data_IF_114882730307
#
_entry.id   IF_114882730307
#
_cell.length_a   1.000
_cell.length_b   1.000
_cell.length_c   1.000
_cell.angle_alpha   90.00
_cell.angle_beta   90.00
_cell.angle_gamma   90.00
#
_symmetry.space_group_name_H-M   'P 1'
#
loop_
_entity.id
_entity.type
_entity.pdbx_description
1 polymer ?
#
# COMPACT_ATOMS: atom_id res chain seq x y z
N UNK A 1 29.28 52.63 9.91
CA UNK A 1 29.77 51.76 8.86
C UNK A 1 28.49 50.48 10.57
N UNK A 2 27.42 50.21 9.99
CA UNK A 2 26.00 49.45 10.33
C UNK A 2 27.00 48.02 10.06
N UNK A 3 26.90 47.37 10.16
CA UNK A 3 26.81 45.59 9.84
C UNK A 3 25.56 44.77 10.24
N UNK A 4 25.08 44.68 9.17
CA UNK A 4 23.33 44.21 8.85
C UNK A 4 24.37 42.60 9.24
N UNK A 5 23.82 41.94 10.01
CA UNK A 5 24.20 40.21 10.03
C UNK A 5 22.67 39.83 8.76
N UNK A 6 22.88 38.86 7.73
CA UNK A 6 21.82 38.24 7.26
C UNK A 6 22.22 37.05 7.93
N UNK A 7 21.04 36.17 8.19
CA UNK A 7 20.93 35.32 8.68
C UNK A 7 20.49 34.27 7.19
N UNK A 8 21.07 33.44 7.02
CA UNK A 8 20.46 32.58 5.74
C UNK A 8 19.33 31.26 6.59
N UNK A 9 18.18 32.40 5.84
CA UNK A 9 16.53 31.12 6.59
C UNK A 9 17.26 29.69 5.91
N UNK A 10 17.53 28.78 6.97
CA UNK A 10 17.27 27.21 6.38
C UNK A 10 16.21 27.05 5.51
N UNK A 11 15.75 26.23 4.62
CA UNK A 11 14.90 25.75 4.44
C UNK A 11 15.07 24.28 4.77
N UNK A 12 13.94 23.88 5.77
CA UNK A 12 13.62 22.91 6.38
C UNK A 12 12.66 22.05 5.13
N UNK A 13 13.69 20.96 4.27
CA UNK A 13 13.39 19.93 3.92
C UNK A 13 11.99 19.09 5.18
N UNK A 14 10.95 19.29 4.50
CA UNK A 14 10.47 18.64 5.70
C UNK A 14 10.08 17.40 4.83
N UNK A 15 10.73 16.49 6.03
CA UNK A 15 10.55 15.12 6.08
C UNK A 15 9.27 14.80 6.09
N UNK A 16 8.60 13.68 4.44
CA UNK A 16 7.37 13.43 4.19
C UNK A 16 7.20 11.91 5.41
N UNK A 17 6.52 11.70 6.29
CA UNK A 17 6.07 11.24 7.24
C UNK A 17 5.43 10.17 6.37
N UNK A 18 5.96 8.72 6.55
CA UNK A 18 5.01 7.47 6.12
C UNK A 18 4.16 7.23 6.36
N UNK A 19 2.49 7.72 6.50
CA UNK A 19 1.45 7.08 6.38
C UNK A 19 1.40 6.01 5.12
N UNK A 20 1.35 4.58 6.01
CA UNK A 20 0.97 3.55 5.02
C UNK A 20 -0.89 2.82 5.73
N UNK A 21 -1.73 3.15 4.92
CA UNK A 21 -3.14 2.83 5.01
C UNK A 21 -3.76 3.09 6.27
N UNK A 22 -3.66 2.96 7.19
CA UNK A 22 -4.34 3.85 8.31
C UNK A 22 -3.07 4.43 9.62
N UNK A 23 -2.37 3.86 9.87
CA UNK A 23 -1.12 3.71 11.00
C UNK A 23 -1.43 5.38 11.45
N UNK A 24 -1.49 6.17 11.05
CA UNK A 24 -1.47 7.62 12.00
C UNK A 24 -2.95 8.16 12.64
N UNK A 25 -4.24 7.57 11.51
CA UNK A 25 -5.45 7.56 11.98
C UNK A 25 -5.03 6.96 13.92
N UNK A 26 -4.50 5.60 13.50
CA UNK A 26 -4.69 4.80 15.04
C UNK A 26 -3.52 4.68 16.12
N UNK A 27 -2.16 5.27 15.85
CA UNK A 27 -0.98 5.47 16.44
C UNK A 27 -0.24 7.25 16.23
N UNK A 28 0.07 7.33 16.78
CA UNK A 28 1.11 8.47 17.02
C UNK A 28 2.36 8.45 16.22
N UNK A 29 1.99 8.21 15.07
CA UNK A 29 3.52 8.70 14.29
C UNK A 29 4.65 9.38 14.24
N UNK A 30 4.46 10.05 15.07
CA UNK A 30 5.71 11.57 15.34
C UNK A 30 6.21 11.34 16.73
N UNK A 31 5.76 10.01 17.37
CA UNK A 31 6.45 10.16 19.01
C UNK A 31 6.78 8.07 18.72
N UNK A 32 7.96 7.76 19.53
CA UNK A 32 8.62 6.38 19.43
C UNK A 32 8.66 6.30 21.32
N UNK A 33 7.87 5.30 21.51
CA UNK A 33 7.92 4.78 22.86
C UNK A 33 8.99 3.02 23.07
N UNK A 34 9.39 3.17 24.01
CA UNK A 34 10.16 1.21 24.42
C UNK A 34 9.28 0.41 24.98
N UNK A 35 9.18 -0.91 25.09
CA UNK A 35 8.33 -2.04 24.99
C UNK A 35 9.43 -3.24 25.67
N UNK A 36 9.76 -2.87 27.11
CA UNK A 36 10.54 -4.51 27.42
C UNK A 36 9.51 -5.81 27.73
N UNK A 37 9.14 -6.75 27.33
CA UNK A 37 8.53 -8.09 27.89
C UNK A 37 8.66 -9.66 27.19
N UNK A 38 7.99 -10.21 27.65
CA UNK A 38 7.53 -11.64 26.94
C UNK A 38 6.60 -11.35 25.92
N UNK A 39 6.42 -12.11 24.86
CA UNK A 39 5.91 -12.25 23.64
C UNK A 39 4.93 -13.21 24.31
N UNK A 40 3.87 -13.44 24.30
CA UNK A 40 2.76 -14.32 24.96
C UNK A 40 2.08 -15.02 23.70
N UNK A 41 2.00 -14.37 23.03
CA UNK A 41 1.11 -14.82 21.85
C UNK A 41 1.74 -13.90 20.52
N UNK A 42 1.59 -14.71 19.24
CA UNK A 42 2.08 -14.46 17.91
C UNK A 42 0.90 -15.05 16.65
N UNK A 43 0.51 -14.11 16.35
CA UNK A 43 -0.47 -13.96 15.00
C UNK A 43 0.33 -13.70 13.74
N UNK A 44 0.54 -14.40 13.33
CA UNK A 44 1.26 -14.50 11.85
C UNK A 44 0.14 -14.73 10.49
N UNK A 45 -0.57 -13.65 10.40
CA UNK A 45 -1.49 -13.74 9.84
C UNK A 45 -1.88 -12.34 8.84
N UNK A 46 -2.12 -12.16 7.94
CA UNK A 46 -2.62 -10.70 7.26
C UNK A 46 -4.14 -10.47 7.86
N UNK A 47 -4.19 -9.01 7.98
CA UNK A 47 -3.64 -7.68 7.22
C UNK A 47 -2.12 -7.39 8.01
N UNK A 48 -2.37 -8.21 9.09
CA UNK A 48 -0.87 -7.53 9.83
C UNK A 48 -0.53 -8.30 10.69
N UNK A 49 0.63 -8.83 11.12
CA UNK A 49 1.22 -9.54 11.99
C UNK A 49 1.26 -9.07 13.64
N UNK A 50 0.51 -9.85 14.86
CA UNK A 50 0.41 -9.31 15.93
C UNK A 50 1.28 -9.85 17.11
N UNK A 51 1.35 -9.40 17.83
CA UNK A 51 1.88 -10.05 19.06
C UNK A 51 1.29 -9.68 20.53
N UNK A 52 0.95 -10.20 21.28
CA UNK A 52 1.00 -9.94 22.60
C UNK A 52 2.25 -10.17 23.42
N UNK A 53 2.24 -8.53 24.54
CA UNK A 53 3.40 -9.09 25.00
C UNK A 53 3.06 -8.53 26.35
N UNK A 54 3.99 -9.20 27.18
CA UNK A 54 3.18 -9.06 28.61
C UNK A 54 4.80 -8.71 29.08
N UNK A 55 4.05 -6.78 29.30
CA UNK A 55 5.30 -5.80 29.53
C UNK A 55 5.88 -6.42 31.44
N UNK A 56 6.75 -5.64 31.52
CA UNK A 56 7.33 -6.22 32.75
C UNK A 56 6.69 -5.28 34.25
N UNK A 57 5.71 -4.49 34.06
CA UNK A 57 4.44 -4.06 35.07
C UNK A 57 3.35 -5.01 35.03
N UNK A 58 3.83 -6.39 34.21
CA UNK A 58 2.66 -7.55 34.17
C UNK A 58 1.48 -7.07 32.99
N UNK A 59 1.49 -5.58 32.61
CA UNK A 59 0.36 -5.22 31.59
C UNK A 59 0.70 -5.67 30.12
N UNK A 60 -0.93 -6.15 29.87
CA UNK A 60 -0.61 -7.05 28.64
C UNK A 60 -0.66 -5.87 27.36
N UNK A 61 -0.24 -6.23 26.41
CA UNK A 61 0.57 -5.21 25.32
C UNK A 61 0.03 -5.82 23.97
N UNK A 62 -0.87 -5.47 23.06
CA UNK A 62 -1.43 -5.19 21.73
C UNK A 62 -0.47 -5.03 21.27
N UNK A 63 0.51 -5.41 20.69
CA UNK A 63 1.60 -5.05 19.05
C UNK A 63 1.33 -5.25 18.14
N UNK A 64 0.78 -4.26 16.97
CA UNK A 64 0.79 -4.49 15.76
C UNK A 64 2.47 -4.42 15.15
N UNK A 65 2.18 -5.00 14.30
CA UNK A 65 3.39 -4.84 13.21
C UNK A 65 3.07 -4.97 10.79
N UNK A 66 4.20 -4.42 10.61
CA UNK A 66 3.56 -5.02 9.09
C UNK A 66 2.89 -5.83 8.84
N UNK A 67 2.29 -6.28 7.54
CA UNK A 67 1.91 -6.99 6.76
C UNK A 67 2.87 -7.90 6.54
N UNK A 68 2.01 -9.40 6.78
CA UNK A 68 3.21 -10.89 6.18
C UNK A 68 3.95 -10.44 4.91
N UNK A 69 2.69 -10.33 3.66
CA UNK A 69 3.75 -9.43 2.68
C UNK A 69 4.82 -8.53 2.40
N UNK A 70 4.85 -7.67 3.33
CA UNK A 70 5.58 -6.47 3.77
C UNK A 70 6.86 -7.14 3.95
N UNK A 71 6.73 -8.02 5.50
CA UNK A 71 7.60 -8.60 6.36
C UNK A 71 8.21 -9.67 5.46
N UNK A 72 7.83 -10.58 4.71
CA UNK A 72 8.23 -11.44 3.72
C UNK A 72 9.26 -11.32 2.87
N UNK A 73 8.76 -9.87 2.18
CA UNK A 73 10.04 -9.31 1.27
C UNK A 73 11.16 -8.04 1.72
N UNK A 74 10.54 -8.10 3.23
CA UNK A 74 11.79 -7.75 4.24
C UNK A 74 12.87 -8.96 4.29
N UNK A 75 12.30 -10.27 4.35
CA UNK A 75 13.27 -11.44 4.24
C UNK A 75 12.93 -11.91 5.88
N UNK A 76 11.87 -11.56 6.71
CA UNK A 76 11.15 -12.45 8.02
C UNK A 76 10.31 -12.80 7.95
N UNK A 77 10.58 -13.97 8.52
CA UNK A 77 9.33 -15.48 8.35
C UNK A 77 8.72 -15.70 9.44
N UNK A 78 7.95 -16.52 9.32
CA UNK A 78 7.32 -16.93 10.51
C UNK A 78 8.16 -17.54 11.63
N UNK A 79 7.68 -17.89 12.89
CA UNK A 79 9.00 -18.72 13.53
C UNK A 79 10.17 -17.66 14.11
N UNK A 80 10.77 -16.62 13.83
CA UNK A 80 11.53 -15.71 13.67
C UNK A 80 11.27 -14.71 15.52
N UNK A 81 9.72 -14.91 15.69
CA UNK A 81 9.53 -14.35 17.00
C UNK A 81 8.37 -15.57 17.59
N UNK A 82 8.53 -16.40 18.89
CA UNK A 82 7.74 -17.33 19.45
C UNK A 82 7.06 -16.76 20.72
N UNK A 83 6.46 -17.39 20.96
CA UNK A 83 5.85 -17.00 22.75
C UNK A 83 6.82 -17.75 23.63
N UNK A 84 7.07 -16.75 24.51
CA UNK A 84 8.20 -17.09 25.59
C UNK A 84 9.75 -15.97 25.37
N UNK A 85 9.34 -15.44 23.85
CA UNK A 85 10.69 -14.66 23.67
C UNK A 85 10.76 -13.36 24.24
N UNK A 86 11.67 -13.25 24.97
CA UNK A 86 11.99 -11.84 25.89
C UNK A 86 12.38 -10.97 25.07
N UNK A 87 11.59 -9.71 24.36
CA UNK A 87 12.28 -8.39 23.85
C UNK A 87 12.19 -7.42 23.76
N UNK A 88 12.67 -6.92 23.50
CA UNK A 88 12.74 -5.18 23.26
C UNK A 88 12.40 -4.61 22.08
N UNK A 89 11.11 -3.79 22.20
CA UNK A 89 10.47 -3.46 20.85
C UNK A 89 10.58 -1.59 20.92
N UNK A 90 10.37 -1.06 19.87
CA UNK A 90 10.49 0.40 19.68
C UNK A 90 9.71 0.63 18.71
N UNK A 91 8.22 1.59 18.79
CA UNK A 91 7.37 1.87 17.90
C UNK A 91 6.07 2.73 18.19
N UNK A 92 5.24 3.09 17.47
CA UNK A 92 4.30 4.50 17.82
C UNK A 92 3.06 3.59 18.62
N UNK A 93 2.94 4.63 20.03
CA UNK A 93 2.28 4.22 20.71
C UNK A 93 0.62 4.53 20.01
N UNK A 94 -0.55 3.98 20.45
CA UNK A 94 -1.61 3.86 20.34
C UNK A 94 -2.23 5.16 20.58
N UNK A 95 -3.37 6.04 19.63
CA UNK A 95 -3.77 6.65 19.96
C UNK A 95 -5.07 7.17 21.00
N UNK A 96 -5.40 6.23 20.97
CA UNK A 96 -6.91 5.81 21.76
C UNK A 96 -6.80 4.73 22.50
N UNK A 97 -6.09 3.64 22.68
CA UNK A 97 -6.29 2.71 23.64
C UNK A 97 -4.57 2.73 24.45
N UNK A 98 -4.74 2.69 25.61
CA UNK A 98 -3.69 2.32 26.29
C UNK A 98 -3.49 0.36 26.07
N UNK A 99 -1.51 0.91 25.87
CA UNK A 99 -1.21 -0.34 25.92
C UNK A 99 -0.96 -1.02 24.02
N UNK A 100 -0.90 0.06 23.43
CA UNK A 100 -1.52 -0.65 22.12
C UNK A 100 -0.03 0.20 21.54
N UNK A 101 1.01 -0.46 20.98
CA UNK A 101 2.08 -0.09 20.14
C UNK A 101 2.29 -0.74 18.30
N UNK A 102 2.08 -0.02 17.40
CA UNK A 102 2.83 -0.35 16.07
C UNK A 102 4.69 -0.76 16.58
N UNK A 103 5.23 -1.83 15.99
CA UNK A 103 5.89 -2.43 16.25
C UNK A 103 6.72 -1.24 15.00
N UNK A 104 8.19 -1.28 14.90
CA UNK A 104 9.09 -0.60 14.03
C UNK A 104 10.44 -1.14 13.97
N UNK A 105 10.73 -2.04 15.20
CA UNK A 105 12.21 -2.25 15.50
C UNK A 105 11.64 -3.41 16.92
N UNK A 106 12.55 -4.71 16.55
CA UNK A 106 12.26 -5.89 17.68
C UNK A 106 13.63 -6.24 17.93
N UNK A 107 14.29 -5.93 19.25
CA UNK A 107 15.32 -6.94 19.52
C UNK A 107 15.18 -8.06 20.50
N UNK A 108 15.33 -9.49 19.74
CA UNK A 108 15.46 -11.02 20.02
C UNK A 108 16.15 -11.13 21.28
N UNK A 109 15.86 -12.56 21.83
CA UNK A 109 16.78 -12.68 23.31
C UNK A 109 18.48 -13.27 22.51
N UNK A 110 18.55 -13.61 21.62
CA UNK A 110 19.69 -13.68 20.96
C UNK A 110 20.72 -12.99 19.99
N UNK A 111 20.05 -11.03 20.69
CA UNK A 111 20.61 -10.17 20.48
C UNK A 111 20.88 -9.41 18.66
N UNK A 112 19.70 -10.12 18.15
CA UNK A 112 19.33 -9.88 16.58
C UNK A 112 18.37 -8.89 16.71
N UNK A 113 18.24 -7.85 16.13
CA UNK A 113 17.51 -6.85 15.93
C UNK A 113 16.78 -7.21 14.06
N UNK A 114 15.14 -7.40 14.66
CA UNK A 114 14.42 -6.92 13.17
C UNK A 114 13.94 -5.79 13.12
N UNK A 115 14.04 -5.27 11.84
CA UNK A 115 13.54 -4.07 11.23
C UNK A 115 12.32 -4.49 10.75
N UNK A 116 10.91 -4.13 11.18
CA UNK A 116 9.77 -4.69 11.12
C UNK A 116 8.35 -3.29 10.09
N UNK A 117 9.66 -2.46 9.89
CA UNK A 117 8.43 -0.90 8.92
C UNK A 117 9.89 -0.77 8.00
N UNK A 118 9.91 -0.77 6.18
CA UNK A 118 11.01 0.14 5.67
C UNK A 118 11.19 1.06 5.88
N UNK A 119 12.34 1.49 6.06
CA UNK A 119 13.14 3.02 6.11
C UNK A 119 13.65 2.90 7.40
N UNK A 120 12.77 2.23 8.48
CA UNK A 120 12.94 2.55 9.54
C UNK A 120 15.16 2.00 9.90
N UNK A 121 15.41 3.07 10.25
CA UNK A 121 17.06 2.29 11.21
C UNK A 121 17.13 1.74 12.51
N UNK A 122 18.41 0.70 12.46
CA UNK A 122 18.44 -0.11 13.51
C UNK A 122 18.54 0.39 14.57
N UNK A 123 18.10 0.31 16.06
CA UNK A 123 18.36 0.86 16.99
C UNK A 123 19.26 0.15 18.04
N UNK A 124 19.65 -1.21 18.16
CA UNK A 124 20.16 -2.21 19.41
C UNK A 124 21.41 -2.76 18.39
N UNK A 125 21.14 -3.20 16.99
CA UNK A 125 22.28 -4.07 16.74
C UNK A 125 22.79 -3.08 15.39
N UNK A 126 24.02 -3.18 15.18
CA UNK A 126 24.90 -3.14 13.63
C UNK A 126 24.73 -3.77 12.53
N UNK A 127 24.19 -5.32 12.74
CA UNK A 127 23.64 -5.69 11.55
C UNK A 127 22.46 -6.71 11.80
N UNK A 128 21.43 -5.57 11.62
CA UNK A 128 19.89 -6.25 11.44
C UNK A 128 19.54 -7.17 10.41
N UNK A 129 18.11 -8.05 10.86
CA UNK A 129 17.83 -8.46 10.20
C UNK A 129 16.08 -7.56 9.28
N UNK A 130 15.62 -7.56 7.96
CA UNK A 130 14.66 -6.86 7.79
C UNK A 130 15.09 -5.56 6.97
N UNK A 131 16.33 -4.74 7.11
CA UNK A 131 17.18 -3.73 6.37
C UNK A 131 17.00 -3.68 5.08
N UNK A 132 15.86 -3.93 4.17
CA UNK A 132 15.22 -3.34 2.75
C UNK A 132 15.66 -3.94 1.87
N UNK A 133 17.12 -4.49 1.76
CA UNK A 133 17.75 -5.54 0.65
C UNK A 133 17.15 -6.55 0.21
N UNK A 134 15.64 -6.50 0.49
CA UNK A 134 14.93 -7.65 -0.31
C UNK A 134 13.27 -6.88 -0.78
N UNK A 135 13.43 -5.61 -0.79
CA UNK A 135 12.36 -4.69 -1.29
C UNK A 135 12.33 -4.28 -2.74
N UNK A 136 11.72 -3.83 -3.14
CA UNK A 136 11.90 -3.57 -4.86
C UNK A 136 12.52 -2.38 -4.97
N UNK A 137 13.15 -2.48 -6.00
CA UNK A 137 14.43 -1.04 -6.31
C UNK A 137 14.64 -0.69 -7.58
N UNK A 138 15.04 0.36 -8.03
CA UNK A 138 15.16 0.71 -8.89
C UNK A 138 16.61 0.12 -9.76
N UNK A 139 16.41 -0.76 -10.80
CA UNK A 139 17.65 -0.96 -11.27
C UNK A 139 17.45 -3.27 -10.68
N UNK A 140 16.64 -3.46 -10.02
CA UNK A 140 16.92 -4.79 -9.25
C UNK A 140 16.54 -5.58 -10.67
N UNK A 141 16.29 -5.51 -11.39
CA UNK A 141 16.44 -6.31 -13.02
C UNK A 141 17.91 -6.11 -13.22
N UNK A 142 18.37 -7.04 -13.52
CA UNK A 142 19.38 -7.88 -13.88
C UNK A 142 19.55 -7.13 -15.66
N UNK A 143 20.87 -7.01 -15.85
CA UNK A 143 21.54 -6.30 -16.83
C UNK A 143 21.57 -7.44 -18.43
N UNK A 144 20.69 -8.36 -17.81
CA UNK A 144 20.18 -9.60 -18.94
C UNK A 144 18.77 -9.52 -19.49
N UNK A 145 17.80 -7.90 -18.61
CA UNK A 145 16.92 -7.50 -19.25
C UNK A 145 16.96 -7.38 -20.84
N UNK A 146 18.06 -7.57 -22.06
CA UNK A 146 18.10 -7.28 -22.89
C UNK A 146 17.63 -8.84 -23.49
N UNK A 147 16.28 -9.02 -23.90
CA UNK A 147 15.55 -9.99 -24.28
C UNK A 147 14.34 -10.31 -23.65
N UNK A 148 14.70 -9.83 -22.73
CA UNK A 148 12.26 -9.86 -21.88
C UNK A 148 11.58 -8.82 -23.03
N UNK A 149 10.85 -9.54 -23.63
CA UNK A 149 9.86 -8.49 -24.70
C UNK A 149 9.54 -7.36 -23.67
N UNK A 150 8.72 -6.26 -24.31
CA UNK A 150 7.91 -4.86 -24.15
C UNK A 150 6.78 -5.06 -24.11
N UNK A 151 6.86 -6.89 -23.16
CA UNK A 151 5.18 -7.22 -23.05
C UNK A 151 4.72 -6.71 -21.28
N UNK A 152 3.79 -6.80 -20.59
CA UNK A 152 3.21 -6.98 -19.63
C UNK A 152 2.98 -7.70 -18.17
N UNK A 153 3.47 -9.11 -19.08
CA UNK A 153 2.72 -10.22 -18.41
C UNK A 153 3.94 -11.14 -17.58
N UNK A 154 3.85 -10.51 -16.67
CA UNK A 154 4.77 -10.75 -15.52
C UNK A 154 4.41 -10.28 -13.74
N UNK A 155 4.82 -10.32 -13.06
CA UNK A 155 4.98 -9.86 -11.92
C UNK A 155 5.49 -8.86 -11.63
N UNK A 156 4.79 -7.69 -11.01
CA UNK A 156 5.42 -6.43 -10.97
C UNK A 156 5.05 -5.81 -9.38
N UNK A 157 6.10 -5.27 -9.20
CA UNK A 157 6.73 -4.77 -7.14
C UNK A 157 6.45 -3.13 -7.51
N UNK A 158 6.17 -2.50 -6.27
CA UNK A 158 6.15 -1.40 -5.67
C UNK A 158 7.38 -1.00 -5.50
N UNK A 159 8.26 -0.07 -5.71
CA UNK A 159 9.68 0.61 -5.44
C UNK A 159 9.12 1.48 -4.20
N UNK A 160 8.75 0.95 -2.75
CA UNK A 160 8.46 1.49 -1.41
C UNK A 160 9.15 2.56 -0.91
N UNK A 161 10.47 2.78 -1.44
CA UNK A 161 11.41 3.23 -1.32
C UNK A 161 11.01 4.79 -2.53
N UNK A 162 10.78 5.09 -3.25
CA UNK A 162 10.72 5.81 -4.68
C UNK A 162 9.26 6.78 -4.39
N UNK A 163 9.09 7.88 -4.16
CA UNK A 163 7.68 8.41 -4.08
C UNK A 163 6.77 8.42 -5.05
N UNK A 164 7.79 8.24 -6.50
CA UNK A 164 6.94 7.93 -8.01
C UNK A 164 6.68 6.96 -7.93
N UNK A 165 7.01 5.42 -7.21
CA UNK A 165 6.27 4.67 -7.35
C UNK A 165 5.23 3.89 -6.55
N UNK A 166 5.47 4.64 -5.21
CA UNK A 166 4.49 4.79 -3.83
C UNK A 166 4.49 5.44 -3.23
N UNK A 167 3.35 5.85 -2.79
CA UNK A 167 1.60 5.64 -3.32
C UNK A 167 1.58 6.16 -4.63
N UNK A 168 0.30 5.57 -5.07
CA UNK A 168 -0.20 6.35 -6.26
C UNK A 168 -1.59 7.26 -5.75
N UNK A 169 -1.57 6.81 -4.82
CA UNK A 169 -2.99 8.28 -3.89
C UNK A 169 -2.04 8.58 -2.84
N UNK A 170 -1.91 9.98 -2.63
CA UNK A 170 -1.35 10.38 -1.90
C UNK A 170 -1.56 10.85 -0.11
N UNK A 171 -2.92 10.48 -0.23
CA UNK A 171 -3.60 10.22 0.89
C UNK A 171 -2.94 8.90 1.82
N UNK A 172 -2.56 8.09 1.23
CA UNK A 172 -1.65 7.23 1.92
C UNK A 172 -0.44 7.45 2.70
N UNK A 173 0.40 8.56 2.10
CA UNK A 173 1.23 9.14 3.00
C UNK A 173 0.92 10.15 3.70
N UNK A 174 -0.48 10.08 4.16
CA UNK A 174 -0.79 11.35 4.99
C UNK A 174 -1.15 12.85 4.11
N UNK A 175 -1.02 12.62 2.73
CA UNK A 175 -0.95 14.08 2.49
C UNK A 175 -2.50 14.32 1.62
N UNK A 176 -2.99 15.54 2.00
CA UNK A 176 -4.43 15.60 1.58
C UNK A 176 -4.04 16.94 0.61
N UNK A 177 -4.34 16.07 -1.28
CA UNK A 177 -3.96 17.07 -2.54
C UNK A 177 -5.37 17.66 -2.17
N UNK A 178 -5.19 19.11 -3.02
CA UNK A 178 -6.28 20.00 -3.41
C UNK A 178 -6.95 19.39 -5.21
N UNK A 179 -7.82 18.17 -4.55
CA UNK A 179 -8.32 17.38 -5.68
C UNK A 179 -9.48 18.68 -6.23
N UNK A 180 -10.10 18.42 -7.78
CA UNK A 180 -11.03 19.67 -7.85
C UNK A 180 -12.53 19.24 -7.83
N UNK A 181 -12.91 19.04 -6.32
CA UNK A 181 -14.00 18.21 -5.89
C UNK A 181 -15.28 19.65 -6.07
N UNK A 182 -16.44 18.92 -6.27
CA UNK A 182 -17.64 19.47 -6.34
C UNK A 182 -18.07 19.89 -4.75
N UNK A 183 -18.87 20.86 -4.97
CA UNK A 183 -19.43 21.26 -3.30
C UNK A 183 -20.06 20.28 -2.13
N UNK A 184 -20.89 19.36 -3.13
CA UNK A 184 -21.60 18.00 -3.09
C UNK A 184 -20.34 16.81 -2.00
N UNK A 185 -19.20 16.61 -2.92
CA UNK A 185 -18.30 15.51 -2.87
C UNK A 185 -17.60 16.49 -1.15
N UNK A 186 -17.21 17.50 -0.97
CA UNK A 186 -16.64 18.14 0.05
C UNK A 186 -17.47 18.25 1.08
N UNK A 187 -18.84 18.70 1.47
CA UNK A 187 -20.07 17.82 2.08
C UNK A 187 -19.76 16.19 2.54
N UNK A 188 -19.65 15.69 1.63
CA UNK A 188 -19.73 14.37 2.08
C UNK A 188 -18.36 13.52 2.37
N UNK A 189 -17.18 14.19 1.74
CA UNK A 189 -16.28 13.98 2.45
C UNK A 189 -15.66 14.58 4.25
N UNK A 190 -16.75 15.73 4.23
CA UNK A 190 -16.74 16.21 5.78
C UNK A 190 -17.03 15.55 6.61
N UNK A 191 -18.40 14.73 6.35
CA UNK A 191 -18.40 13.61 6.93
C UNK A 191 -17.58 12.32 7.93
N UNK A 192 -16.82 12.30 6.91
CA UNK A 192 -16.08 11.27 6.69
C UNK A 192 -15.21 10.86 8.28
N UNK A 193 -15.49 9.76 9.12
CA UNK A 193 -14.65 9.19 10.22
C UNK A 193 -13.80 8.20 9.48
N UNK A 194 -12.36 8.48 9.61
CA UNK A 194 -11.45 7.52 9.01
C UNK A 194 -11.49 6.50 10.06
N UNK A 195 -11.78 6.52 11.24
CA UNK A 195 -11.53 5.62 12.44
C UNK A 195 -12.40 4.53 12.44
N UNK A 196 -13.45 4.47 11.87
CA UNK A 196 -15.06 3.87 11.87
C UNK A 196 -15.81 3.65 10.32
N UNK A 197 -15.56 4.63 9.20
CA UNK A 197 -15.72 4.28 8.21
C UNK A 197 -15.19 4.09 6.95
N UNK A 198 -14.01 3.64 7.79
CA UNK A 198 -12.46 3.08 6.34
C UNK A 198 -12.40 1.77 5.78
N UNK A 199 -13.03 1.88 5.31
CA UNK A 199 -13.26 0.08 4.47
C UNK A 199 -12.44 -0.96 4.34
N UNK A 200 -10.65 -0.39 4.53
CA UNK A 200 -9.59 -1.47 5.28
C UNK A 200 -9.34 -1.90 6.25
N UNK A 201 -10.58 -1.86 7.26
CA UNK A 201 -11.07 -2.51 8.79
C UNK A 201 -11.23 -3.98 8.55
N UNK A 202 -12.36 -4.40 7.16
CA UNK A 202 -12.74 -5.57 6.75
C UNK A 202 -11.54 -6.43 5.94
N UNK A 203 -11.64 -7.86 5.83
CA UNK A 203 -11.23 -8.20 4.90
C UNK A 203 -11.52 -8.53 3.72
N UNK A 204 -12.63 -7.26 3.19
CA UNK A 204 -13.58 -7.32 2.05
C UNK A 204 -12.23 -6.80 0.72
N UNK A 205 -12.24 -6.95 -0.40
CA UNK A 205 -11.61 -6.78 -2.00
C UNK A 205 -11.60 -5.57 -2.00
N UNK A 206 -10.76 -4.96 -1.63
CA UNK A 206 -10.88 -3.14 -2.00
C UNK A 206 -10.78 -3.21 -3.59
N UNK A 207 -12.09 -2.09 -4.02
CA UNK A 207 -12.33 -1.67 -5.31
C UNK A 207 -11.48 -0.95 -6.15
N UNK A 208 -11.83 -0.79 -7.67
CA UNK A 208 -11.40 0.06 -8.44
C UNK A 208 -12.02 1.34 -8.21
N UNK A 209 -11.25 2.55 -8.26
CA UNK A 209 -9.53 2.68 -8.90
C UNK A 209 -8.63 1.92 -7.75
N UNK A 210 -8.92 2.12 -6.44
CA UNK A 210 -7.98 1.94 -4.63
C UNK A 210 -6.82 0.96 -5.00
N UNK A 211 -7.65 -0.70 -5.57
CA UNK A 211 -7.12 -1.63 -5.47
C UNK A 211 -5.83 -1.08 -6.19
N UNK A 212 -5.54 -0.54 -7.29
CA UNK A 212 -4.07 -0.12 -8.03
C UNK A 212 -3.47 0.54 -7.12
N UNK A 213 -3.54 1.61 -6.15
CA UNK A 213 -2.73 1.74 -5.16
C UNK A 213 -1.72 0.88 -4.58
N UNK A 214 -2.12 0.09 -4.56
CA UNK A 214 -1.28 -1.09 -3.05
C UNK A 214 -0.07 -1.69 -3.50
N UNK A 215 0.59 -1.72 -2.40
CA UNK A 215 2.69 -1.85 -2.41
C UNK A 215 2.97 -3.19 -2.70
N UNK A 216 1.93 -4.07 -2.76
CA UNK A 216 2.08 -6.03 -3.00
C UNK A 216 2.62 -6.28 -4.35
N UNK A 217 3.16 -7.08 -4.36
CA UNK A 217 3.12 -7.98 -6.16
C UNK A 217 1.71 -7.87 -6.95
N UNK A 218 1.74 -7.77 -8.36
CA UNK A 218 0.39 -7.80 -8.65
C UNK A 218 0.89 -8.69 -10.37
N UNK A 219 0.49 -8.90 -10.86
CA UNK A 219 0.89 -10.66 -12.11
C UNK A 219 -0.45 -10.01 -13.07
N UNK A 220 0.23 -9.95 -14.29
CA UNK A 220 -0.54 -9.77 -15.63
C UNK A 220 -0.87 -11.02 -16.21
N UNK A 221 -2.09 -11.72 -16.69
CA UNK A 221 -1.56 -12.72 -17.25
C UNK A 221 -2.99 -12.95 -18.67
N UNK A 222 -1.73 -13.15 -19.71
CA UNK A 222 -2.85 -13.51 -21.49
C UNK A 222 -3.20 -14.79 -20.89
N UNK A 223 -4.63 -14.47 -21.40
CA UNK A 223 -5.53 -16.08 -21.32
C UNK A 223 -6.46 -15.32 -22.48
N UNK A 224 -5.65 -14.96 -23.96
CA UNK A 224 -5.96 -14.76 -25.01
C UNK A 224 -7.47 -13.55 -25.75
N UNK A 225 -8.67 -13.67 -25.12
CA UNK A 225 -9.67 -13.32 -25.39
C UNK A 225 -9.97 -11.76 -23.98
N UNK A 226 -9.22 -12.43 -23.04
CA UNK A 226 -9.20 -11.59 -21.47
C UNK A 226 -7.49 -11.11 -21.08
N UNK A 227 -7.38 -10.35 -20.78
CA UNK A 227 -6.17 -10.42 -19.30
C UNK A 227 -6.61 -10.53 -18.10
N UNK A 228 -5.86 -11.27 -17.18
CA UNK A 228 -6.24 -11.63 -16.14
C UNK A 228 -5.54 -10.45 -15.22
N UNK A 229 -5.72 -10.18 -14.03
CA UNK A 229 -4.76 -8.92 -12.90
C UNK A 229 -5.05 -9.59 -12.03
N UNK A 230 -4.00 -10.22 -11.61
CA UNK A 230 -4.00 -10.89 -10.10
C UNK A 230 -3.17 -10.02 -9.37
N UNK A 231 -3.70 -9.89 -7.78
CA UNK A 231 -3.42 -9.04 -6.64
C UNK A 231 -3.21 -9.25 -5.56
N UNK A 232 -1.72 -9.39 -4.76
CA UNK A 232 -1.85 -10.23 -3.92
C UNK A 232 -3.07 -9.59 -2.60
N UNK A 233 -2.65 -8.25 -2.28
CA UNK A 233 -4.03 -7.81 -1.50
C UNK A 233 -5.26 -8.53 -1.78
N UNK A 234 -5.62 -8.52 -0.75
CA UNK A 234 -7.11 -9.47 -0.35
C UNK A 234 -7.39 -10.16 -1.66
N UNK A 235 -6.31 -10.98 -1.83
CA UNK A 235 -6.45 -12.22 -3.40
C UNK A 235 -7.26 -11.08 -4.16
N UNK A 236 -6.85 -10.29 -4.95
CA UNK A 236 -7.95 -9.61 -5.31
C UNK A 236 -7.86 -9.80 -7.30
N UNK A 237 -8.76 -9.96 -7.89
CA UNK A 237 -8.91 -10.76 -9.17
C UNK A 237 -9.50 -9.36 -10.11
N UNK A 238 -8.82 -9.45 -10.94
CA UNK A 238 -9.52 -8.07 -12.16
C UNK A 238 -9.64 -9.00 -13.35
N UNK A 239 -10.34 -8.97 -14.29
CA UNK A 239 -10.58 -9.71 -15.42
C UNK A 239 -10.68 -8.04 -16.60
N UNK A 240 -9.88 -8.09 -17.44
CA UNK A 240 -9.78 -7.13 -18.35
C UNK A 240 -10.01 -7.79 -20.20
N UNK A 241 -11.41 -7.57 -20.29
CA UNK A 241 -11.96 -7.77 -21.60
C UNK A 241 -11.06 -7.39 -22.81
N UNK A 242 -10.70 -8.12 -23.63
CA UNK A 242 -10.10 -7.74 -24.66
C UNK A 242 -10.74 -7.56 -26.04
N UNK A 243 -11.64 -8.77 -26.10
CA UNK A 243 -12.45 -8.65 -26.90
C UNK A 243 -13.88 -8.59 -26.10
N UNK A 244 -15.08 -8.84 -27.69
CA UNK A 244 -16.84 -8.42 -26.89
C UNK A 244 -17.16 -7.31 -27.06
N UNK A 245 -18.39 -7.61 -26.43
CA UNK A 245 -19.35 -5.78 -26.23
C UNK A 245 -19.39 -5.26 -24.93
N UNK A 246 -19.30 -3.91 -25.11
CA UNK A 246 -19.24 -3.48 -23.73
C UNK A 246 -20.73 -4.02 -22.60
N UNK A 247 -20.92 -4.49 -21.80
CA UNK A 247 -22.17 -4.51 -20.61
C UNK A 247 -23.12 -3.38 -21.02
N UNK A 248 -24.34 -4.01 -21.29
CA UNK A 248 -25.13 -3.16 -21.08
C UNK A 248 -25.70 -2.44 -19.68
N UNK A 249 -25.55 -1.23 -19.78
CA UNK A 249 -25.81 -0.32 -18.14
C UNK A 249 -26.91 -0.65 -17.41
N UNK A 250 -28.44 -0.70 -18.02
CA UNK A 250 -29.39 -0.97 -17.42
C UNK A 250 -29.17 -2.58 -17.00
N UNK A 251 -28.77 -3.42 -17.61
CA UNK A 251 -28.96 -5.10 -17.40
C UNK A 251 -27.83 -5.56 -16.59
N UNK A 252 -26.22 -4.64 -16.49
CA UNK A 252 -25.28 -5.23 -15.83
C UNK A 252 -25.43 -4.99 -14.58
N UNK A 253 -25.30 -5.62 -13.35
CA UNK A 253 -24.68 -5.31 -11.67
C UNK A 253 -23.31 -4.29 -11.65
N UNK A 254 -23.52 -3.14 -10.81
CA UNK A 254 -21.99 -2.54 -10.47
C UNK A 254 -21.41 -3.61 -9.73
N UNK A 255 -20.31 -3.65 -9.48
CA UNK A 255 -19.32 -4.26 -8.75
C UNK A 255 -18.35 -3.23 -8.09
N UNK A 256 -17.49 -4.05 -7.40
CA UNK A 256 -15.80 -2.93 -6.73
C UNK A 256 -15.25 -2.73 -7.94
N UNK A 257 -14.61 -3.50 -8.62
CA UNK A 257 -14.09 -3.87 -9.62
C UNK A 257 -14.29 -3.30 -10.76
N UNK A 258 -15.75 -3.07 -10.90
CA UNK A 258 -16.45 -2.84 -12.73
C UNK A 258 -15.96 -3.40 -13.24
N UNK A 259 -16.35 -3.21 -15.05
CA UNK A 259 -16.12 -3.76 -15.66
C UNK A 259 -15.03 -3.16 -16.81
N UNK A 260 -14.05 -4.14 -16.93
CA UNK A 260 -12.72 -3.71 -17.75
C UNK A 260 -13.02 -3.64 -19.04
N UNK A 261 -12.63 -2.55 -20.00
CA UNK A 261 -12.37 -3.36 -21.40
C UNK A 261 -10.66 -2.69 -22.00
N UNK A 262 -9.91 -3.28 -22.55
CA UNK A 262 -8.95 -3.09 -22.77
C UNK A 262 -8.44 -3.32 -24.42
N UNK A 263 -7.34 -2.71 -24.79
CA UNK A 263 -7.13 -2.53 -26.17
C UNK A 263 -5.76 -1.84 -26.32
N UNK A 264 -4.90 -2.18 -27.42
CA UNK A 264 -3.62 -2.02 -27.44
C UNK A 264 -3.19 -1.20 -28.45
N UNK A 265 -2.62 -0.18 -27.62
CA UNK A 265 -1.84 1.22 -28.71
C UNK A 265 -0.29 0.78 -28.98
N UNK A 266 0.20 0.71 -29.51
CA UNK A 266 1.53 -0.21 -29.48
C UNK A 266 1.76 -1.23 -28.31
N UNK A 267 2.68 -1.08 -28.10
CA UNK A 267 2.85 -1.98 -26.75
C UNK A 267 2.43 -1.52 -25.32
N UNK A 268 1.39 -0.27 -25.66
CA UNK A 268 0.62 0.40 -24.65
C UNK A 268 -0.76 -0.41 -23.91
N UNK A 269 -1.23 -1.28 -23.00
CA UNK A 269 -2.07 -1.70 -23.36
C UNK A 269 -3.38 -0.30 -22.19
N UNK A 270 -4.23 -0.06 -23.01
CA UNK A 270 -4.94 1.12 -22.59
C UNK A 270 -6.11 0.44 -22.12
N UNK A 271 -6.91 1.12 -20.55
CA UNK A 271 -8.01 0.05 -20.19
C UNK A 271 -8.98 1.49 -19.47
N UNK A 272 -10.34 1.08 -20.45
CA UNK A 272 -11.60 1.48 -19.62
C UNK A 272 -12.06 0.87 -18.60
N UNK A 273 -12.49 1.14 -17.72
CA UNK A 273 -13.30 0.93 -16.83
C UNK A 273 -14.37 1.95 -16.13
N UNK A 274 -15.83 1.06 -16.22
CA UNK A 274 -17.07 1.60 -16.01
C UNK A 274 -17.98 0.43 -15.06
N UNK A 275 -19.05 0.93 -14.67
CA UNK A 275 -20.00 -0.07 -13.55
C UNK A 275 -19.02 -0.66 -12.23
N UNK A 276 -19.09 0.76 -11.95
CA UNK A 276 -18.39 0.96 -10.35
C UNK A 276 -19.31 1.11 -9.57
N UNK A 277 -19.38 -0.28 -8.55
CA UNK A 277 -19.89 -0.54 -6.99
C UNK A 277 -18.62 0.00 -6.04
N UNK A 278 -17.48 0.23 -6.37
CA UNK A 278 -16.60 0.64 -5.17
C UNK A 278 -17.43 2.17 -4.59
N UNK A 279 -17.69 2.88 -3.83
CA UNK A 279 -18.51 3.89 -3.19
C UNK A 279 -17.29 5.18 -2.96
N UNK A 280 -15.60 4.95 -2.80
CA UNK A 280 -14.84 5.65 -2.33
C UNK A 280 -13.65 5.46 -3.57
N UNK A 281 -13.22 6.98 -3.59
CA UNK A 281 -11.93 7.21 -4.46
C UNK A 281 -10.34 6.90 -4.14
N UNK A 282 -10.78 7.34 -2.89
CA UNK A 282 -9.88 7.26 -1.96
C UNK A 282 -9.80 7.11 -0.04
N UNK A 283 -8.51 6.78 0.74
CA UNK A 283 -9.00 6.82 2.04
C UNK A 283 -9.17 8.17 2.95
N UNK A 284 -9.25 8.96 2.29
CA UNK A 284 -9.82 9.99 2.75
C UNK A 284 -11.40 10.53 2.87
N UNK A 285 -12.32 9.56 2.53
CA UNK A 285 -13.63 10.04 2.34
C UNK A 285 -14.32 10.53 1.04
N UNK A 286 -13.42 10.57 0.09
CA UNK A 286 -13.79 11.21 -1.24
C UNK A 286 -14.57 10.05 -1.82
N UNK A 287 -16.13 10.39 -1.65
CA UNK A 287 -17.18 9.36 -2.98
C UNK A 287 -16.40 9.13 -4.38
N UNK A 288 -16.90 8.01 -4.60
CA UNK A 288 -17.01 8.13 -5.89
C UNK A 288 -18.62 7.73 -6.32
N UNK A 289 -19.06 8.10 -7.43
CA UNK A 289 -20.24 7.67 -8.15
C UNK A 289 -20.05 6.42 -8.64
N UNK A 290 -21.45 5.92 -9.03
CA UNK A 290 -21.61 4.76 -10.03
C UNK A 290 -21.31 5.72 -11.58
N UNK A 291 -21.32 6.69 -11.55
CA UNK A 291 -21.16 7.06 -13.37
C UNK A 291 -19.24 7.38 -13.58
N UNK A 292 -19.03 7.08 -12.66
CA UNK A 292 -17.19 7.07 -12.43
C UNK A 292 -16.65 6.51 -13.98
N UNK A 293 -16.09 6.76 -14.27
CA UNK A 293 -14.87 6.15 -15.59
C UNK A 293 -13.66 6.55 -15.33
N UNK A 294 -12.65 5.60 -15.48
CA UNK A 294 -11.58 5.42 -15.55
C UNK A 294 -10.77 4.88 -16.93
N UNK A 295 -9.45 5.57 -16.92
CA UNK A 295 -8.92 5.75 -18.16
C UNK A 295 -7.44 4.84 -17.26
N UNK A 296 -7.04 3.65 -17.80
CA UNK A 296 -5.97 3.44 -17.42
C UNK A 296 -4.99 3.20 -18.67
N UNK A 297 -3.52 3.79 -18.23
CA UNK A 297 -2.42 3.38 -19.32
C UNK A 297 -1.39 2.33 -18.65
N UNK A 298 -1.20 1.46 -19.27
CA UNK A 298 0.22 0.44 -18.94
C UNK A 298 0.84 0.71 -19.62
N UNK A 299 2.52 1.14 -20.02
CA UNK A 299 3.34 1.21 -21.00
C UNK A 299 4.66 0.90 -20.08
N UNK A 300 4.90 -0.36 -20.71
CA UNK A 300 6.42 -1.18 -20.39
C UNK A 300 7.48 -0.24 -20.67
N UNK A 301 8.55 0.18 -19.81
CA UNK A 301 9.40 0.94 -20.55
C UNK A 301 10.82 0.09 -21.57
N UNK A 302 11.56 1.03 -22.56
CA UNK A 302 12.27 0.48 -23.27
C UNK A 302 12.62 -0.90 -22.82
N UNK A 303 13.35 -1.05 -21.96
CA UNK A 303 14.01 -2.06 -21.08
C UNK A 303 13.55 -3.47 -20.46
N UNK A 304 11.86 -2.87 -20.82
CA UNK A 304 11.47 -3.97 -19.88
C UNK A 304 11.59 -3.57 -18.27
N UNK A 305 12.28 -2.69 -17.49
CA UNK A 305 12.55 -2.77 -15.85
C UNK A 305 11.18 -2.11 -15.22
N UNK A 306 10.20 -1.39 -15.91
CA UNK A 306 9.49 -0.94 -15.44
C UNK A 306 8.00 -0.82 -16.10
N UNK A 307 6.64 -0.61 -15.52
CA UNK A 307 5.72 -0.41 -15.78
C UNK A 307 5.12 0.87 -15.36
N UNK A 308 5.11 1.91 -16.64
CA UNK A 308 4.16 2.85 -15.84
C UNK A 308 2.86 2.80 -16.08
N UNK A 309 2.24 3.92 -15.10
CA UNK A 309 0.85 3.63 -14.87
C UNK A 309 0.32 5.14 -14.93
N UNK A 310 -0.46 5.48 -15.89
CA UNK A 310 -1.28 6.64 -15.60
C UNK A 310 -2.74 6.39 -15.62
N UNK A 311 -3.75 6.83 -14.42
CA UNK A 311 -4.83 6.53 -14.06
C UNK A 311 -5.47 7.95 -14.24
N UNK A 312 -6.66 8.27 -15.26
CA UNK A 312 -7.67 9.21 -15.13
C UNK A 312 -8.99 8.86 -15.32
N UNK A 313 -9.53 10.04 -14.20
CA UNK A 313 -10.43 9.29 -13.39
C UNK A 313 -11.97 10.67 -13.66
N UNK A 314 -12.60 10.24 -14.60
CA UNK A 314 -13.95 11.10 -14.69
C UNK A 314 -15.14 10.75 -13.55
N UNK A 315 -15.49 11.69 -13.25
CA UNK A 315 -16.88 11.14 -12.55
C UNK A 315 -17.18 12.94 -12.16
N UNK A 316 -18.12 13.46 -12.73
CA UNK A 316 -19.01 14.35 -12.28
C UNK A 316 -19.50 15.16 -11.05
N UNK A 317 -20.03 13.66 -10.38
CA UNK A 317 -20.74 14.14 -8.70
C UNK A 317 -19.70 14.25 -8.42
N UNK A 318 -18.10 13.80 -8.47
CA UNK A 318 -17.30 14.37 -7.69
C UNK A 318 -16.22 15.12 -8.04
N UNK A 319 -15.82 15.07 -8.93
CA UNK A 319 -15.00 16.43 -9.83
C UNK A 319 -15.45 17.12 -10.54
N UNK A 320 -14.93 18.45 -10.51
CA UNK A 320 -15.41 19.23 -11.55
C UNK A 320 -14.20 19.42 -12.69
N UNK A 321 -13.48 18.66 -12.74
CA UNK A 321 -12.53 18.20 -13.93
C UNK A 321 -12.01 16.83 -13.80
N UNK A 322 -11.43 15.87 -14.61
CA UNK A 322 -11.04 14.62 -14.58
C UNK A 322 -9.86 14.86 -13.97
N UNK A 323 -9.09 13.77 -12.64
CA UNK A 323 -8.41 13.99 -11.75
C UNK A 323 -7.05 12.52 -12.20
N UNK A 324 -5.68 13.11 -12.45
CA UNK A 324 -4.89 12.05 -13.45
C UNK A 324 -3.83 11.43 -11.97
N UNK A 325 -3.78 10.49 -12.15
CA UNK A 325 -2.69 10.06 -10.98
C UNK A 325 -1.79 8.93 -11.71
N UNK A 326 -0.28 9.34 -11.48
CA UNK A 326 0.63 8.83 -12.28
C UNK A 326 1.56 7.37 -10.81
N UNK A 327 2.20 6.51 -11.21
CA UNK A 327 2.87 5.84 -10.95
C UNK A 327 3.79 4.71 -11.79
N UNK A 328 4.45 3.82 -11.03
CA UNK A 328 5.13 2.75 -11.88
C UNK A 328 5.79 1.53 -11.24
N UNK A 329 5.21 0.42 -11.66
CA UNK A 329 5.88 -0.78 -10.86
C UNK A 329 7.43 -0.86 -11.38
N UNK A 330 8.34 -1.78 -10.58
CA UNK A 330 9.57 -2.26 -11.33
C UNK A 330 9.23 -3.69 -11.34
N UNK A 331 9.63 -4.16 -12.45
CA UNK A 331 9.99 -5.76 -12.45
C UNK A 331 11.01 -6.62 -11.42
N UNK A 332 11.02 -7.62 -11.03
CA UNK A 332 11.65 -8.52 -9.98
C UNK A 332 11.44 -9.83 -10.50
N UNK A 333 12.68 -10.62 -10.93
CA UNK A 333 12.73 -11.73 -11.47
C UNK A 333 12.04 -13.27 -10.46
N UNK A 334 12.30 -12.46 -9.19
CA UNK A 334 12.25 -13.36 -7.54
C UNK A 334 10.44 -12.97 -7.26
N UNK A 335 10.16 -11.67 -8.07
CA UNK A 335 8.55 -11.62 -7.42
C UNK A 335 7.67 -12.52 -7.52
N UNK A 336 6.91 -12.99 -6.80
CA UNK A 336 5.64 -14.03 -6.68
C UNK A 336 4.09 -13.12 -6.24
N UNK A 337 3.22 -13.37 -7.32
CA UNK A 337 1.86 -13.17 -6.12
C UNK A 337 1.17 -14.20 -5.13
N UNK A 338 1.59 -14.10 -3.82
CA UNK A 338 0.93 -14.96 -2.92
C UNK A 338 -0.53 -14.62 -2.52
N UNK A 339 -0.56 -15.84 -1.76
CA UNK A 339 -2.13 -15.93 -0.95
C UNK A 339 -2.04 -14.57 0.13
N UNK A 340 -3.06 -13.85 0.05
CA UNK A 340 -2.68 -13.08 1.48
C UNK A 340 -3.49 -13.19 2.10
N UNK A 341 -4.74 -14.24 2.39
CA UNK A 341 -5.19 -14.83 3.17
C UNK A 341 -5.59 -14.01 4.74
N UNK A 342 -6.25 -12.69 4.21
CA UNK A 342 -6.15 -11.70 5.14
C UNK A 342 -7.28 -12.59 6.32
N UNK A 343 -7.41 -12.50 7.56
CA UNK A 343 -8.55 -12.67 8.63
C UNK A 343 -8.09 -11.34 9.67
N UNK A 344 -9.77 -11.23 9.98
CA UNK A 344 -9.90 -10.04 10.71
C UNK A 344 -10.06 -10.31 12.42
N UNK A 345 -10.54 -11.87 12.54
CA UNK A 345 -10.88 -12.76 13.85
C UNK A 345 -9.63 -12.82 14.63
N UNK A 346 -8.71 -12.42 14.46
CA UNK A 346 -7.28 -12.60 15.49
C UNK A 346 -6.84 -11.21 16.07
N UNK A 347 -7.42 -9.92 14.91
CA UNK A 347 -7.35 -8.48 15.60
C UNK A 347 -7.38 -8.49 16.60
N UNK A 348 -6.99 -7.65 17.93
CA UNK A 348 -7.15 -7.65 19.54
C UNK A 348 -8.00 -6.56 19.81
#
# INVERSE_FOLDING_TARGET
MKRSLVFPAALLCSSIAPGHHSAGVYFDVDSVIELSGEVTRVVWRNPHVYFTVQGEDAELWSVESNSVSILRRMGLTEGMVNAGDRVQIAGWPGRQRENRLFALNMLLPDDVELILWPGVTARWSADPLGATGAMATDGDSSPSSIGIGNDIFRVWSSNMANPASFPLFPDVAGAAPDYPLTEAAQTTRATWNPAEDNPYLTCDPIGMPRIMGQPYPMEFIDEGERIVLRIELYDAVRTIHMTGEEPDADSSPLTPQGHSRGTWEGSTLVVRTNRLGWPYFDQSGIPQSPEAELLERFAPSADGSRLEYTLTVTDPATFTEPVTLEKYWTWRPDAEVRPFECNTEYRP
#
